data_IF_915570868229
#
_entry.id   IF_915570868229
#
_cell.length_a   1.000
_cell.length_b   1.000
_cell.length_c   1.000
_cell.angle_alpha   90.00
_cell.angle_beta   90.00
_cell.angle_gamma   90.00
#
_symmetry.space_group_name_H-M   'P 1'
#
loop_
_entity.id
_entity.type
_entity.pdbx_description
1 polymer ?
#
# COMPACT_ATOMS: atom_id res chain seq x y z
N UNK A 1 -36.46 -21.55 -19.42
CA UNK A 1 -35.41 -22.15 -18.97
C UNK A 1 -34.25 -20.56 -18.79
N UNK A 2 -34.06 -19.87 -17.78
CA UNK A 2 -32.98 -18.81 -17.76
C UNK A 2 -31.78 -19.65 -16.91
N UNK A 3 -30.58 -19.57 -17.73
CA UNK A 3 -29.30 -19.61 -16.89
C UNK A 3 -28.73 -18.62 -15.96
N UNK A 4 -28.52 -18.78 -14.67
CA UNK A 4 -27.79 -17.65 -13.85
C UNK A 4 -26.66 -17.32 -14.11
N UNK A 5 -26.26 -16.21 -14.64
CA UNK A 5 -24.81 -15.89 -14.97
C UNK A 5 -24.33 -16.29 -13.53
N UNK A 6 -23.26 -16.59 -13.95
CA UNK A 6 -22.20 -17.07 -12.76
C UNK A 6 -21.79 -16.01 -12.22
N UNK A 7 -21.74 -15.65 -11.14
CA UNK A 7 -21.12 -14.13 -10.30
C UNK A 7 -19.70 -14.57 -10.61
N UNK A 8 -18.99 -14.25 -11.22
CA UNK A 8 -17.61 -14.13 -11.12
C UNK A 8 -16.94 -13.72 -10.36
N UNK A 9 -16.40 -13.83 -8.83
CA UNK A 9 -16.20 -12.48 -8.57
C UNK A 9 -14.91 -12.31 -9.05
N UNK A 10 -14.64 -11.09 -9.14
CA UNK A 10 -13.33 -10.51 -9.32
C UNK A 10 -11.69 -10.88 -8.81
N UNK A 11 -10.98 -11.58 -9.24
CA UNK A 11 -9.67 -11.57 -8.23
C UNK A 11 -9.63 -10.74 -7.52
N UNK A 12 -9.44 -10.90 -6.33
CA UNK A 12 -8.84 -9.52 -5.20
C UNK A 12 -8.03 -9.21 -5.90
N UNK A 13 -8.41 -7.71 -5.43
CA UNK A 13 -6.95 -6.90 -5.76
C UNK A 13 -5.48 -6.67 -5.86
N UNK A 14 -5.22 -7.48 -4.75
CA UNK A 14 -3.84 -7.54 -4.49
C UNK A 14 -3.33 -8.76 -5.33
N UNK A 15 -4.35 -9.79 -5.70
CA UNK A 15 -3.75 -10.72 -6.72
C UNK A 15 -2.86 -10.52 -7.57
N UNK A 16 -2.99 -8.86 -8.65
CA UNK A 16 -2.46 -8.87 -9.48
C UNK A 16 -1.50 -7.43 -9.25
N UNK A 17 -1.79 -7.00 -8.06
CA UNK A 17 -0.97 -6.19 -8.10
C UNK A 17 0.26 -5.86 -7.64
N UNK A 18 0.85 -5.02 -8.11
CA UNK A 18 2.57 -4.29 -7.85
C UNK A 18 3.06 -3.19 -7.54
N UNK A 19 4.17 -3.57 -6.41
CA UNK A 19 4.28 -2.20 -5.78
C UNK A 19 5.52 -1.70 -6.43
N UNK A 20 6.12 -0.78 -6.97
CA UNK A 20 7.62 -0.49 -7.50
C UNK A 20 8.05 1.14 -6.87
N UNK A 21 9.13 1.18 -7.25
CA UNK A 21 9.47 2.68 -6.42
C UNK A 21 10.16 3.49 -7.69
N UNK A 22 10.56 4.60 -7.41
CA UNK A 22 11.22 5.83 -7.74
C UNK A 22 11.71 6.80 -6.60
N UNK A 23 13.31 6.76 -6.77
CA UNK A 23 13.70 7.37 -5.43
C UNK A 23 14.36 8.80 -6.20
N UNK A 24 14.59 9.38 -5.22
CA UNK A 24 15.32 10.98 -5.87
C UNK A 24 15.92 10.99 -4.22
N UNK A 25 16.82 10.38 -3.80
CA UNK A 25 17.37 10.02 -2.64
C UNK A 25 16.91 10.30 -1.22
N UNK A 26 16.33 11.11 -0.75
CA UNK A 26 15.95 10.47 1.00
C UNK A 26 14.71 10.54 0.87
N UNK A 27 14.08 10.91 -0.58
CA UNK A 27 12.26 10.89 -0.79
C UNK A 27 12.22 10.35 -2.03
N UNK A 28 11.23 9.98 -2.29
CA UNK A 28 10.84 8.97 -4.12
C UNK A 28 9.20 8.89 -3.58
N UNK A 29 8.77 7.83 -4.06
CA UNK A 29 7.43 7.53 -5.16
C UNK A 29 7.24 6.32 -4.65
N UNK A 30 6.52 5.72 -4.06
CA UNK A 30 5.85 4.12 -4.09
C UNK A 30 4.80 4.33 -4.78
N UNK A 31 4.23 3.46 -5.87
CA UNK A 31 3.67 3.39 -6.70
C UNK A 31 3.22 1.44 -6.82
N UNK A 32 1.49 1.65 -6.89
CA UNK A 32 1.18 0.74 -6.68
C UNK A 32 -0.04 0.42 -8.01
N UNK A 33 0.03 -0.69 -9.06
CA UNK A 33 -0.81 -0.94 -9.71
C UNK A 33 -1.38 -2.05 -9.72
N UNK A 34 -2.60 -2.42 -10.16
CA UNK A 34 -3.66 -3.61 -10.57
C UNK A 34 -4.34 -3.46 -11.56
N UNK A 35 -4.85 -4.49 -12.26
CA UNK A 35 -5.60 -4.34 -13.54
C UNK A 35 -7.14 -3.16 -12.84
N UNK A 36 -7.50 -3.01 -12.38
CA UNK A 36 -8.39 -2.18 -11.32
C UNK A 36 -7.93 -0.71 -11.07
N UNK A 37 -6.90 -0.40 -10.69
CA UNK A 37 -6.58 0.95 -10.09
C UNK A 37 -4.57 0.95 -10.45
N UNK A 38 -4.41 2.33 -10.59
CA UNK A 38 -3.09 2.62 -10.30
C UNK A 38 -3.01 4.04 -9.43
N UNK A 39 -1.97 4.11 -8.50
CA UNK A 39 -1.95 5.26 -7.82
C UNK A 39 -0.65 5.36 -7.46
N UNK A 40 -0.36 7.11 -6.84
CA UNK A 40 0.90 6.97 -6.22
C UNK A 40 1.02 7.62 -4.55
N UNK A 41 2.33 7.08 -4.36
CA UNK A 41 2.33 7.94 -2.55
C UNK A 41 3.76 8.07 -1.98
N UNK A 42 3.73 9.61 -2.02
CA UNK A 42 4.70 10.42 -1.98
C UNK A 42 6.08 9.81 -0.56
N UNK A 43 6.92 9.11 -0.63
CA UNK A 43 7.67 9.02 0.96
C UNK A 43 9.15 9.92 1.36
N UNK A 44 9.45 9.84 2.67
CA UNK A 44 10.70 10.17 2.62
C UNK A 44 11.56 9.48 3.84
N UNK A 45 12.89 9.26 3.88
CA UNK A 45 13.50 8.70 4.68
C UNK A 45 13.42 9.58 6.05
N UNK A 46 12.70 8.87 6.97
CA UNK A 46 12.60 9.40 8.59
C UNK A 46 13.74 8.82 9.79
N UNK A 47 13.79 9.33 11.30
CA UNK A 47 15.24 9.28 12.09
C UNK A 47 14.38 8.04 12.83
N UNK A 48 15.51 8.01 13.56
CA UNK A 48 15.34 6.82 14.80
C UNK A 48 15.12 4.98 13.98
N UNK A 49 13.71 4.88 14.52
CA UNK A 49 13.69 3.29 13.95
C UNK A 49 12.73 3.50 13.15
N UNK A 50 12.06 4.37 12.73
CA UNK A 50 11.12 4.65 11.36
C UNK A 50 12.86 4.51 10.25
N UNK A 51 12.18 4.09 9.55
CA UNK A 51 13.18 4.06 7.61
C UNK A 51 12.59 5.49 6.96
N UNK A 52 11.01 4.97 6.65
CA UNK A 52 10.78 5.95 6.00
C UNK A 52 9.20 6.03 6.37
N UNK A 53 8.86 7.43 6.03
CA UNK A 53 7.22 7.73 6.01
C UNK A 53 6.12 8.07 4.78
N UNK A 54 5.68 7.20 4.27
CA UNK A 54 4.78 7.03 3.06
C UNK A 54 3.45 8.37 3.57
N UNK A 55 3.05 9.04 2.89
CA UNK A 55 1.62 9.61 2.65
C UNK A 55 0.80 9.01 1.90
N UNK A 56 -0.43 8.24 2.60
CA UNK A 56 -1.27 7.25 2.25
C UNK A 56 -2.50 8.26 1.77
N UNK A 57 -3.57 7.81 1.09
CA UNK A 57 -4.56 8.66 0.98
C UNK A 57 -5.20 8.10 2.10
N UNK A 58 -5.90 9.37 2.71
CA UNK A 58 -7.19 9.07 3.84
C UNK A 58 -8.40 8.40 3.57
N UNK A 59 -9.07 7.89 4.62
CA UNK A 59 -10.47 7.52 4.33
C UNK A 59 -11.59 8.29 3.12
N UNK A 60 -11.59 9.34 3.66
CA UNK A 60 -12.47 10.71 3.09
C UNK A 60 -11.63 11.36 1.48
N UNK A 61 -10.32 10.82 1.03
CA UNK A 61 -10.00 11.54 -0.31
C UNK A 61 -9.68 9.89 -1.03
N UNK A 62 -9.48 8.68 -0.34
CA UNK A 62 -9.49 7.19 -0.85
C UNK A 62 -9.88 6.89 -2.10
N UNK A 63 -11.12 7.13 -2.07
CA UNK A 63 -12.09 6.84 -3.68
C UNK A 63 -11.17 7.20 -4.45
N UNK A 64 -11.39 8.79 -4.25
CA UNK A 64 -10.94 9.84 -5.41
C UNK A 64 -9.57 9.85 -5.61
N UNK A 65 -8.67 9.62 -4.87
CA UNK A 65 -7.36 9.27 -5.30
C UNK A 65 -7.02 7.97 -5.93
N UNK A 66 -7.75 7.04 -5.81
CA UNK A 66 -7.02 5.01 -6.17
C UNK A 66 -8.27 4.97 -6.69
N UNK A 67 -9.51 5.49 -7.18
CA UNK A 67 -10.90 4.91 -7.75
C UNK A 67 -11.22 3.24 -7.10
N UNK A 68 -10.70 2.84 -5.92
CA UNK A 68 -11.05 1.69 -5.18
C UNK A 68 -12.17 1.87 -4.25
N UNK A 69 -12.57 1.40 -3.93
CA UNK A 69 -14.02 1.89 -2.77
C UNK A 69 -13.33 1.40 -1.78
N UNK A 70 -13.63 2.57 -0.38
CA UNK A 70 -13.14 2.18 0.61
C UNK A 70 -13.15 1.30 1.51
N UNK A 71 -13.68 0.25 1.00
CA UNK A 71 -13.78 -1.11 1.57
C UNK A 71 -12.44 -2.07 1.51
N UNK A 72 -11.93 -1.45 0.12
CA UNK A 72 -10.28 -2.38 -0.07
C UNK A 72 -9.26 -1.19 0.46
N UNK A 73 -9.33 -0.19 1.15
CA UNK A 73 -8.34 0.60 1.45
C UNK A 73 -7.49 -0.16 2.51
N UNK A 74 -7.99 -0.72 3.38
CA UNK A 74 -6.86 -1.53 4.88
C UNK A 74 -6.01 -3.24 3.55
N UNK A 75 -6.76 -3.87 2.77
CA UNK A 75 -6.58 -4.55 2.17
C UNK A 75 -5.22 -4.49 1.55
N UNK A 76 -5.61 -3.52 0.31
CA UNK A 76 -4.78 -2.65 -0.66
C UNK A 76 -3.16 -2.50 0.58
N UNK A 77 -3.41 -0.85 1.62
CA UNK A 77 -2.43 -0.92 2.24
C UNK A 77 -2.08 -1.85 3.21
N UNK A 78 -2.48 -3.13 3.54
CA UNK A 78 -1.86 -3.85 4.20
C UNK A 78 -0.84 -4.95 3.03
N UNK A 79 -0.84 -4.85 2.15
CA UNK A 79 -0.70 -5.75 0.60
C UNK A 79 0.83 -4.69 0.52
N UNK A 80 0.99 -3.41 0.36
CA UNK A 80 1.75 -2.28 0.02
C UNK A 80 2.93 -2.14 1.14
N UNK A 81 2.01 -2.18 2.14
CA UNK A 81 2.96 -2.27 3.55
C UNK A 81 4.14 -3.55 3.33
N UNK A 82 3.29 -4.38 3.19
CA UNK A 82 4.01 -6.02 3.47
C UNK A 82 5.39 -6.34 2.63
N UNK A 83 4.92 -4.98 1.00
CA UNK A 83 5.36 -5.54 0.19
C UNK A 83 6.68 -4.37 0.40
N UNK A 84 6.51 -3.14 0.72
CA UNK A 84 7.84 -2.30 1.54
C UNK A 84 8.59 -2.91 2.15
N UNK A 85 8.13 -3.24 2.93
CA UNK A 85 8.84 -4.15 4.44
C UNK A 85 9.63 -5.32 3.48
N UNK A 86 9.29 -6.06 3.12
CA UNK A 86 9.90 -7.18 2.49
C UNK A 86 11.04 -6.94 1.54
N UNK A 87 10.68 -5.72 0.71
CA UNK A 87 11.70 -5.33 -0.72
C UNK A 87 12.86 -4.16 -0.22
N UNK A 88 12.14 -3.30 0.65
CA UNK A 88 13.11 -2.08 1.24
C UNK A 88 14.04 -2.34 2.44
N UNK A 89 13.19 -3.36 3.15
CA UNK A 89 13.89 -3.38 4.47
C UNK A 89 14.79 -4.75 4.75
N UNK A 90 16.02 -4.61 4.48
CA UNK A 90 17.40 -5.46 4.80
C UNK A 90 16.65 -5.93 6.35
N UNK A 91 16.64 -7.48 6.39
CA UNK A 91 16.83 -8.20 8.10
C UNK A 91 15.33 -8.09 8.49
N UNK A 92 14.62 -7.36 7.78
CA UNK A 92 13.03 -7.45 7.97
C UNK A 92 12.82 -6.24 8.94
N UNK A 93 11.28 -5.74 8.88
CA UNK A 93 10.91 -4.92 9.71
C UNK A 93 9.27 -5.12 9.83
N UNK A 94 9.02 -3.82 10.05
CA UNK A 94 6.78 -4.05 10.51
C UNK A 94 6.91 -2.51 9.77
N UNK A 95 5.23 -2.31 9.46
CA UNK A 95 5.11 -1.28 9.12
C UNK A 95 3.85 -0.74 10.21
N UNK A 96 3.25 -0.03 10.46
CA UNK A 96 2.66 0.86 11.45
C UNK A 96 1.36 1.91 9.67
N UNK A 97 0.18 2.05 9.65
CA UNK A 97 -0.64 3.36 9.57
C UNK A 97 -1.65 3.61 10.16
N UNK A 98 -1.33 5.11 10.26
CA UNK A 98 -2.59 5.70 10.47
C UNK A 98 -3.99 6.42 9.51
N UNK A 99 -4.20 7.49 9.37
CA UNK A 99 -5.54 7.74 8.50
C UNK A 99 -4.75 8.08 7.10
N UNK A 100 -3.72 8.94 7.11
CA UNK A 100 -2.73 9.60 6.25
C UNK A 100 -1.36 8.89 5.55
N UNK A 101 -0.70 8.60 6.69
CA UNK A 101 0.46 7.93 6.91
C UNK A 101 0.89 6.59 6.76
N UNK A 102 1.59 6.12 6.68
CA UNK A 102 2.08 4.59 6.80
C UNK A 102 3.72 4.56 6.93
N UNK A 103 4.30 4.41 8.28
CA UNK A 103 5.56 4.40 8.78
C UNK A 103 5.97 2.85 8.38
N UNK A 104 7.29 2.94 7.61
CA UNK A 104 8.04 1.69 7.79
C UNK A 104 8.95 1.51 8.77
N UNK A 105 9.39 1.00 9.53
CA UNK A 105 10.29 0.23 10.87
C UNK A 105 11.05 -0.88 10.61
N UNK A 106 12.01 -0.51 11.20
CA UNK A 106 13.26 -2.21 11.43
C UNK A 106 13.26 -2.69 12.39
N UNK A 107 13.25 -4.07 12.57
CA UNK A 107 13.03 -5.06 13.59
C UNK A 107 11.63 -5.92 13.73
N UNK A 108 10.92 -5.93 14.89
CA UNK A 108 10.00 -6.24 14.90
C UNK A 108 9.27 -5.91 15.79
N UNK A 109 8.08 -5.62 15.71
CA UNK A 109 6.86 -4.67 16.15
C UNK A 109 6.80 -4.80 17.35
N UNK A 110 6.38 -3.92 18.26
CA UNK A 110 6.53 -3.29 19.46
C UNK A 110 4.89 -4.32 19.47
N UNK A 111 4.98 -4.59 20.90
CA UNK A 111 4.01 -5.78 21.50
C UNK A 111 3.24 -5.06 21.90
#
# INVERSE_FOLDING_TARGET
>A
MFLTAGNQQLPSITAQGRVHYSSDGRSGTVHYSSPQASFSMWYEFAGGNAIAIIDIPTPETWVERTKLPLTERETVLQFIGDQVVRDQVPGGGYFDYSDNTMTICRGQKPV
#
